data_IF_527241077176
#
_entry.id   IF_527241077176
#
_cell.length_a   1.000
_cell.length_b   1.000
_cell.length_c   1.000
_cell.angle_alpha   90.00
_cell.angle_beta   90.00
_cell.angle_gamma   90.00
#
_symmetry.space_group_name_H-M   'P 1'
#
loop_
_entity.id
_entity.type
_entity.pdbx_description
1 polymer ?
2 polymer ?
3 non-polymer ?
4 non-polymer ?
5 non-polymer ?
6 water ?
#
loop_
_entity_poly.entity_id
_entity_poly.type
_entity_poly.pdbx_seq_one_letter_code
_entity_poly.pdbx_strand_id
2 'polyribonucleotide' '(GTP)GUCACGCACAGGGCAAACCAUUCGAAAGAGUGGGACGCAAAGCCUCCGGCCUAAACCAUUGCACUCCGGUAGGUAGCGGGGUUACCGAUGG' ?
#
# COMPACT_ATOMS: atom_id res chain seq x y z
N UNK A 7 7.88 -2.60 -14.36
CA UNK A 7 6.82 -2.72 -13.32
C UNK A 7 7.39 -2.45 -11.91
N UNK A 8 8.31 -3.30 -11.46
CA UNK A 8 8.81 -3.14 -10.10
C UNK A 8 8.90 -1.67 -9.77
N UNK A 9 8.56 -1.31 -8.53
CA UNK A 9 8.60 0.08 -8.12
C UNK A 9 8.71 0.25 -6.62
N UNK A 10 9.31 1.35 -6.20
CA UNK A 10 9.39 1.67 -4.77
C UNK A 10 8.03 1.52 -4.15
N UNK A 11 7.01 1.93 -4.89
CA UNK A 11 5.65 1.97 -4.35
C UNK A 11 4.85 0.74 -4.77
N UNK A 12 4.07 0.20 -3.84
CA UNK A 12 3.07 -0.78 -4.19
C UNK A 12 1.69 -0.15 -4.14
N UNK A 13 0.82 -0.58 -5.05
CA UNK A 13 -0.53 -0.02 -5.15
C UNK A 13 -1.56 -1.04 -4.71
N UNK A 14 -2.27 -0.71 -3.63
CA UNK A 14 -3.27 -1.60 -3.04
C UNK A 14 -4.69 -1.05 -3.25
N UNK A 15 -5.63 -1.94 -3.50
CA UNK A 15 -7.04 -1.55 -3.49
C UNK A 15 -7.95 -2.73 -3.20
N UNK A 16 -9.26 -2.51 -3.32
CA UNK A 16 -10.20 -3.42 -2.71
C UNK A 16 -10.08 -3.30 -1.20
N UNK A 17 -9.87 -2.07 -0.74
CA UNK A 17 -9.73 -1.80 0.68
C UNK A 17 -11.06 -1.44 1.30
N UNK A 18 -11.45 -2.18 2.32
CA UNK A 18 -12.63 -1.85 3.09
C UNK A 18 -12.72 -0.35 3.31
N UNK A 19 -13.71 0.28 2.69
CA UNK A 19 -13.85 1.73 2.73
C UNK A 19 -14.36 2.23 4.07
N UNK A 20 -14.86 1.32 4.89
CA UNK A 20 -15.39 1.67 6.21
C UNK A 20 -14.29 2.11 7.16
N UNK A 21 -13.07 1.64 6.89
CA UNK A 21 -11.91 1.99 7.73
C UNK A 21 -11.51 3.44 7.52
N UNK A 22 -10.94 4.05 8.55
CA UNK A 22 -10.57 5.47 8.50
C UNK A 22 -9.09 5.68 8.15
N UNK A 23 -8.78 6.79 7.51
CA UNK A 23 -7.41 7.11 7.13
C UNK A 23 -6.45 6.76 8.26
N UNK A 24 -6.75 7.26 9.45
CA UNK A 24 -5.90 7.05 10.61
C UNK A 24 -5.56 5.59 10.83
N UNK A 25 -6.60 4.78 11.05
CA UNK A 25 -6.43 3.37 11.40
C UNK A 25 -5.94 2.54 10.21
N UNK A 26 -6.54 2.77 9.04
CA UNK A 26 -6.09 2.12 7.82
C UNK A 26 -4.57 2.23 7.70
N UNK A 27 -4.05 3.45 7.84
CA UNK A 27 -2.62 3.65 7.85
C UNK A 27 -1.95 2.76 8.90
N UNK A 28 -2.23 3.03 10.18
CA UNK A 28 -1.64 2.27 11.28
C UNK A 28 -1.56 0.79 10.97
N UNK A 29 -2.67 0.21 10.54
CA UNK A 29 -2.74 -1.23 10.31
C UNK A 29 -1.91 -1.66 9.10
N UNK A 30 -2.09 -0.98 7.99
CA UNK A 30 -1.26 -1.20 6.80
C UNK A 30 0.21 -1.10 7.17
N UNK A 31 0.54 -0.08 7.94
CA UNK A 31 1.91 0.14 8.39
C UNK A 31 2.36 -1.00 9.28
N UNK A 32 1.41 -1.54 10.05
CA UNK A 32 1.68 -2.69 10.88
C UNK A 32 2.05 -3.89 10.02
N UNK A 33 1.07 -4.38 9.25
CA UNK A 33 1.30 -5.51 8.37
C UNK A 33 2.55 -5.36 7.52
N UNK A 34 2.63 -4.27 6.76
CA UNK A 34 3.64 -4.15 5.69
C UNK A 34 5.03 -3.74 6.17
N UNK A 35 5.10 -3.04 7.30
CA UNK A 35 6.39 -2.59 7.80
C UNK A 35 7.28 -3.80 8.06
N UNK A 36 6.69 -4.99 7.90
CA UNK A 36 7.41 -6.24 8.11
C UNK A 36 8.40 -6.55 7.00
N UNK A 37 8.29 -5.85 5.88
CA UNK A 37 9.04 -6.22 4.68
C UNK A 37 10.17 -5.24 4.35
N UNK A 38 10.19 -4.11 5.04
CA UNK A 38 11.19 -3.07 4.82
C UNK A 38 10.82 -1.77 5.49
N UNK A 39 11.43 -0.68 5.05
CA UNK A 39 11.11 0.65 5.58
C UNK A 39 10.09 1.37 4.70
N UNK A 40 9.07 1.94 5.32
CA UNK A 40 8.06 2.67 4.58
C UNK A 40 8.34 4.17 4.60
N UNK A 41 8.74 4.72 3.47
CA UNK A 41 8.94 6.15 3.37
C UNK A 41 7.66 6.87 3.73
N UNK A 42 6.53 6.25 3.41
CA UNK A 42 5.24 6.86 3.72
C UNK A 42 4.10 5.92 3.35
N UNK A 43 2.89 6.32 3.72
CA UNK A 43 1.69 5.56 3.39
C UNK A 43 0.66 6.62 3.03
N UNK A 44 0.13 6.56 1.82
CA UNK A 44 -0.82 7.55 1.34
C UNK A 44 -2.23 6.99 1.22
N UNK A 45 -3.14 7.54 2.01
CA UNK A 45 -4.52 7.08 2.03
C UNK A 45 -5.48 8.26 2.01
N UNK A 46 -6.24 8.38 0.94
CA UNK A 46 -7.31 9.38 0.85
C UNK A 46 -8.67 8.71 0.63
N UNK A 47 -9.73 9.35 1.13
CA UNK A 47 -11.05 8.75 1.08
C UNK A 47 -12.00 9.52 0.15
N UNK A 48 -11.42 10.30 -0.76
CA UNK A 48 -12.21 11.03 -1.74
C UNK A 48 -12.87 10.06 -2.70
N UNK A 49 -13.85 10.55 -3.46
CA UNK A 49 -14.64 9.71 -4.34
C UNK A 49 -13.82 8.60 -5.00
N UNK A 50 -12.72 8.99 -5.62
CA UNK A 50 -12.00 8.05 -6.47
C UNK A 50 -10.57 7.77 -6.01
N UNK A 51 -10.26 8.14 -4.77
CA UNK A 51 -9.02 7.69 -4.14
C UNK A 51 -9.31 6.69 -3.02
N UNK A 52 -10.55 6.23 -2.98
CA UNK A 52 -11.06 5.45 -1.86
C UNK A 52 -11.01 3.96 -2.15
N UNK A 53 -10.81 3.16 -1.12
CA UNK A 53 -10.68 1.72 -1.27
C UNK A 53 -9.32 1.34 -1.80
N UNK A 54 -8.38 2.27 -1.70
CA UNK A 54 -7.04 2.05 -2.20
C UNK A 54 -6.02 2.79 -1.35
N UNK A 55 -4.77 2.36 -1.45
CA UNK A 55 -3.71 2.98 -0.69
C UNK A 55 -2.37 2.70 -1.34
N UNK A 56 -1.46 3.67 -1.24
CA UNK A 56 -0.12 3.51 -1.77
C UNK A 56 0.86 3.28 -0.64
N UNK A 57 1.70 2.26 -0.78
CA UNK A 57 2.72 2.00 0.21
C UNK A 57 4.11 2.13 -0.38
N UNK A 58 4.80 3.20 -0.02
CA UNK A 58 6.13 3.51 -0.56
C UNK A 58 7.24 2.94 0.31
N UNK A 59 8.08 2.11 -0.29
CA UNK A 59 9.16 1.47 0.44
C UNK A 59 10.50 2.15 0.20
N UNK A 60 11.44 1.95 1.13
CA UNK A 60 12.79 2.47 0.99
C UNK A 60 13.52 1.73 -0.13
N UNK A 61 13.40 0.41 -0.13
CA UNK A 61 14.04 -0.42 -1.16
C UNK A 61 13.01 -0.99 -2.11
N UNK A 62 13.25 -0.83 -3.40
CA UNK A 62 12.36 -1.39 -4.42
C UNK A 62 12.18 -2.89 -4.22
N UNK A 63 13.14 -3.52 -3.55
CA UNK A 63 13.05 -4.96 -3.30
C UNK A 63 12.08 -5.26 -2.16
N UNK A 64 11.86 -4.29 -1.28
CA UNK A 64 10.85 -4.42 -0.22
C UNK A 64 9.45 -4.57 -0.83
N UNK A 65 9.15 -3.70 -1.80
CA UNK A 65 7.85 -3.71 -2.45
C UNK A 65 7.54 -5.06 -3.05
N UNK A 66 8.48 -5.61 -3.80
CA UNK A 66 8.27 -6.88 -4.50
C UNK A 66 7.86 -7.96 -3.53
N UNK A 67 8.54 -8.03 -2.39
CA UNK A 67 8.19 -8.99 -1.37
C UNK A 67 6.77 -8.77 -0.91
N UNK A 68 6.47 -7.56 -0.43
CA UNK A 68 5.11 -7.17 -0.11
C UNK A 68 4.14 -7.76 -1.13
N UNK A 69 4.25 -7.30 -2.37
CA UNK A 69 3.39 -7.81 -3.44
C UNK A 69 3.31 -9.31 -3.37
N UNK A 70 4.44 -9.97 -3.57
CA UNK A 70 4.49 -11.42 -3.60
C UNK A 70 3.92 -12.02 -2.33
N UNK A 71 4.37 -11.51 -1.20
CA UNK A 71 4.04 -12.12 0.10
C UNK A 71 2.55 -12.06 0.43
N UNK A 72 1.96 -10.88 0.32
CA UNK A 72 0.62 -10.66 0.88
C UNK A 72 -0.48 -10.35 -0.15
N UNK A 73 -0.35 -10.90 -1.34
CA UNK A 73 -1.41 -10.80 -2.33
C UNK A 73 -2.67 -11.45 -1.78
N UNK A 74 -3.82 -10.85 -2.07
CA UNK A 74 -5.11 -11.41 -1.66
C UNK A 74 -5.24 -11.64 -0.15
N UNK A 75 -4.23 -11.23 0.61
CA UNK A 75 -4.29 -11.38 2.06
C UNK A 75 -5.55 -10.73 2.65
N UNK A 76 -6.31 -11.50 3.46
CA UNK A 76 -7.55 -11.04 4.08
C UNK A 76 -7.31 -9.88 5.02
N UNK A 77 -7.94 -8.74 4.73
CA UNK A 77 -7.69 -7.52 5.49
C UNK A 77 -9.01 -6.81 5.79
N UNK A 78 -9.48 -6.91 7.02
CA UNK A 78 -10.80 -6.43 7.36
C UNK A 78 -11.84 -7.19 6.56
N UNK A 79 -11.67 -8.51 6.49
CA UNK A 79 -12.63 -9.39 5.85
C UNK A 79 -12.66 -9.21 4.33
N UNK A 80 -11.77 -8.37 3.82
CA UNK A 80 -11.57 -8.25 2.39
C UNK A 80 -10.18 -8.76 1.98
N UNK A 81 -10.00 -9.05 0.70
CA UNK A 81 -8.74 -9.49 0.17
C UNK A 81 -8.02 -8.32 -0.49
N UNK A 82 -6.70 -8.31 -0.44
CA UNK A 82 -5.93 -7.19 -0.97
C UNK A 82 -5.55 -7.40 -2.43
N UNK A 83 -6.00 -6.50 -3.29
CA UNK A 83 -5.48 -6.42 -4.64
C UNK A 83 -4.20 -5.62 -4.58
N UNK A 84 -3.06 -6.28 -4.75
CA UNK A 84 -1.80 -5.56 -4.78
C UNK A 84 -1.24 -5.51 -6.19
N UNK A 85 -0.47 -4.47 -6.45
CA UNK A 85 0.22 -4.34 -7.72
C UNK A 85 1.06 -3.08 -7.68
N UNK A 86 1.93 -2.91 -8.68
CA UNK A 86 2.84 -1.78 -8.70
C UNK A 86 2.14 -0.51 -9.12
N UNK A 87 2.67 0.63 -8.68
CA UNK A 87 2.19 1.91 -9.15
C UNK A 87 2.74 2.13 -10.54
N UNK A 88 1.87 2.44 -11.49
CA UNK A 88 2.30 2.76 -12.84
C UNK A 88 3.42 3.80 -12.81
N UNK A 89 3.33 4.71 -11.83
CA UNK A 89 4.31 5.77 -11.70
C UNK A 89 4.94 5.73 -10.32
N UNK A 90 5.97 6.54 -10.11
CA UNK A 90 6.59 6.67 -8.80
C UNK A 90 5.86 7.70 -7.97
N UNK A 91 6.34 7.89 -6.75
CA UNK A 91 5.75 8.89 -5.85
C UNK A 91 6.66 10.11 -5.77
N UNK A 92 6.04 11.28 -5.62
CA UNK A 92 6.78 12.54 -5.66
C UNK A 92 8.07 12.50 -4.84
N UNK A 93 8.03 11.82 -3.70
CA UNK A 93 9.24 11.56 -2.93
C UNK A 93 10.27 10.85 -3.79
N UNK A 94 9.92 9.66 -4.26
CA UNK A 94 10.83 8.85 -5.07
C UNK A 94 11.13 9.51 -6.42
N UNK A 95 10.16 10.28 -6.94
CA UNK A 95 10.35 10.97 -8.21
C UNK A 95 11.37 12.10 -8.07
N UNK A 96 11.05 13.08 -7.22
CA UNK A 96 11.96 14.19 -6.97
C UNK A 96 13.20 13.75 -6.20
X LIG C 1 -16.51 51.15 22.67
X LIG C 1 -18.28 51.33 22.65
X LIG C 1 -15.88 51.46 24.30
X LIG C 1 -16.08 49.69 22.20
X LIG C 1 -14.79 49.53 21.64
X LIG C 1 -14.78 48.27 20.78
X LIG C 1 -15.53 47.20 21.40
X LIG C 1 -15.41 48.52 19.42
X LIG C 1 -14.41 48.88 18.49
X LIG C 1 -16.06 47.18 19.09
X LIG C 1 -15.20 46.37 18.27
X LIG C 1 -16.29 46.49 20.43
X LIG C 1 -17.73 46.55 20.77
X LIG C 1 -18.27 47.30 21.77
X LIG C 1 -19.62 47.15 21.81
X LIG C 1 -19.97 46.32 20.82
X LIG C 1 -21.22 45.75 20.32
X LIG C 1 -22.40 46.07 20.91
X LIG C 1 -21.17 44.91 19.26
X LIG C 1 -19.99 44.58 18.66
X LIG C 1 -20.02 43.73 17.61
X LIG C 1 -18.80 45.08 19.09
X LIG C 1 -18.73 45.92 20.13
X LIG C 1 -14.73 49.84 17.26
X LIG C 1 -13.23 50.41 16.50
X LIG C 1 -15.76 49.04 16.05
X LIG C 1 -15.50 51.08 17.94
X LIG C 1 -14.74 52.21 18.33
X LIG C 1 -15.49 53.04 19.36
X LIG C 1 -16.35 53.94 18.67
X LIG C 1 -16.35 52.21 20.29
X LIG C 1 -15.78 52.08 21.58
X LIG C 1 -17.62 53.02 20.44
X LIG C 1 -17.48 53.89 21.56
X LIG C 1 -17.68 53.86 19.19
X LIG C 1 -18.56 53.18 18.21
X LIG C 1 -18.18 52.81 16.96
X LIG C 1 -19.22 52.21 16.30
X LIG C 1 -20.27 52.19 17.13
X LIG C 1 -21.67 51.70 17.04
X LIG C 1 -22.13 51.10 15.92
X LIG C 1 -22.46 51.87 18.13
X LIG C 1 -22.00 52.47 19.27
X LIG C 1 -22.85 52.60 20.32
X LIG C 1 -20.72 52.94 19.40
X LIG C 1 -19.84 52.83 18.38
X LIG D 1 -16.84 42.39 11.33
X LIG D 1 -15.12 43.43 11.29
X LIG D 1 -17.76 44.02 12.10
X LIG D 1 -18.56 41.33 11.38
X LIG D 1 -15.88 40.78 10.59
X LIG D 1 -17.32 42.95 9.45
X LIG D 1 -16.37 41.84 13.21
X LIG E 1 -22.49 26.47 2.54
X LIG E 1 -20.70 26.57 1.62
X LIG E 1 -21.78 24.98 3.73
X LIG E 1 -24.30 26.34 3.43
X LIG E 1 -23.18 27.92 1.32
X LIG E 1 -21.97 27.85 3.92
X LIG E 1 -23.02 25.07 1.16
X LIG F 1 -17.49 52.21 26.79
X LIG F 1 -15.73 51.22 26.79
X LIG F 1 -18.20 50.97 25.35
X LIG F 1 -19.24 53.22 26.81
X LIG F 1 -16.78 53.46 28.21
X LIG F 1 -18.21 51.00 28.24
X LIG F 1 -16.77 53.45 25.35
X LIG G 1 -21.57 37.57 7.77
X LIG G 1 -20.00 36.85 6.71
X LIG G 1 -22.70 36.01 7.14
X LIG G 1 -23.12 38.31 8.83
X LIG G 1 -20.42 39.12 8.36
X LIG G 1 -21.01 36.54 9.42
X LIG G 1 -22.13 38.61 6.13
X LIG H 1 -28.00 62.88 10.91
X LIG H 1 -26.08 63.24 10.37
X LIG H 1 -27.50 63.21 12.84
X LIG H 1 -29.92 62.49 11.42
X LIG H 1 -28.46 62.52 8.97
X LIG H 1 -28.51 64.82 10.65
X LIG H 1 -27.49 60.94 11.16
X LIG I 1 -19.81 10.29 25.00
X LIG I 1 -19.24 10.66 23.09
X LIG I 1 -19.57 8.32 24.67
X LIG I 1 -20.40 9.94 26.90
X LIG I 1 -20.06 12.28 25.28
X LIG I 1 -17.91 10.45 25.67
X LIG I 1 -21.72 10.15 24.33
X LIG J 1 -23.53 41.35 6.86
X LIG J 1 -22.74 43.19 6.66
X LIG J 1 -22.06 40.85 8.16
X LIG J 1 -24.33 39.49 7.04
X LIG J 1 -24.98 41.85 5.53
X LIG J 1 -24.73 41.94 8.38
X LIG J 1 -22.35 40.75 5.32
X LIG K 1 -14.19 28.57 16.27
X LIG K 1 -12.20 28.95 16.27
X LIG K 1 -13.81 26.59 16.36
X LIG K 1 -16.19 28.20 16.25
X LIG K 1 -14.55 30.56 16.15
X LIG K 1 -14.29 28.67 18.29
X LIG K 1 -14.10 28.47 14.25
X LIG L 1 -25.04 21.32 3.91
X LIG L 1 -23.31 20.32 3.61
X LIG L 1 -25.56 20.96 1.98
X LIG L 1 -26.78 22.33 4.20
X LIG L 1 -24.49 21.70 5.82
X LIG L 1 -26.00 19.63 4.51
X LIG L 1 -24.10 22.99 3.29
X LIG M 1 -19.65 37.90 21.21
X LIG N 1 -12.31 50.65 14.34
#
# INVERSE_FOLDING_TARGET
MAVPETRPNHTIYINNLNEKIKKDELKKSLHAIFSRFGQILDILVSRSLKMRGQAFVIFKEVSSATNALRSMQGFPFYDKPMRIQYAKTDSDIIAKMK
C2E P1 O2P O1P O5' C5' C4' O4' C3' O3' C2' O2' C1' N9 C8 N7 C5 C6 O6 N1 C2 N2 N3 C4 P11 O21 O11 O5A C5A C4A O4A C3A O3A C2A O2A C1A N91 C81 N71 C51 C61 O61 N11 C21 N21 N31 C41
IRI IR N1 N2 N3 N4 N5 N6
IRI IR N1 N2 N3 N4 N5 N6
IRI IR N1 N2 N3 N4 N5 N6
IRI IR N1 N2 N3 N4 N5 N6
IRI IR N1 N2 N3 N4 N5 N6
IRI IR N1 N2 N3 N4 N5 N6
IRI IR N1 N2 N3 N4 N5 N6
IRI IR N1 N2 N3 N4 N5 N6
IRI IR N1 N2 N3 N4 N5 N6
MG MG
MG MG
#
